data_IF_789434513974
#
_entry.id   IF_789434513974
#
_cell.length_a   1.000
_cell.length_b   1.000
_cell.length_c   1.000
_cell.angle_alpha   90.00
_cell.angle_beta   90.00
_cell.angle_gamma   90.00
#
_symmetry.space_group_name_H-M   'P 1'
#
loop_
_entity.id
_entity.type
_entity.pdbx_description
1 polymer ?
#
# COMPACT_ATOMS: atom_id res chain seq x y z
N UNK A 1 8.74 -49.26 -68.48
CA UNK A 1 9.55 -49.76 -67.03
C UNK A 1 9.27 -48.44 -66.33
N UNK A 2 8.51 -48.46 -65.36
CA UNK A 2 8.12 -47.55 -64.41
C UNK A 2 9.09 -48.11 -63.26
N UNK A 3 10.40 -47.78 -63.02
CA UNK A 3 10.64 -47.98 -61.27
C UNK A 3 9.65 -47.69 -60.61
N UNK A 4 9.11 -48.53 -59.28
CA UNK A 4 8.78 -48.05 -58.18
C UNK A 4 9.95 -48.13 -56.93
N UNK A 5 10.47 -46.66 -56.55
CA UNK A 5 11.40 -46.65 -55.57
C UNK A 5 10.26 -46.44 -54.01
N UNK A 6 10.30 -47.23 -53.55
CA UNK A 6 10.06 -47.03 -52.12
C UNK A 6 10.49 -46.65 -51.12
N UNK A 7 10.50 -45.30 -50.88
CA UNK A 7 10.75 -44.56 -49.90
C UNK A 7 10.59 -45.36 -48.58
N UNK A 8 11.69 -45.70 -47.65
CA UNK A 8 10.90 -46.25 -46.04
C UNK A 8 10.33 -45.23 -45.01
N UNK A 9 8.93 -45.65 -44.52
CA UNK A 9 8.47 -44.06 -43.62
C UNK A 9 9.13 -44.95 -42.36
N UNK A 10 10.32 -44.18 -41.80
CA UNK A 10 11.09 -44.35 -40.55
C UNK A 10 9.17 -44.27 -39.23
N UNK A 11 9.58 -44.97 -38.63
CA UNK A 11 8.60 -44.92 -37.79
C UNK A 11 8.89 -44.03 -36.30
N UNK A 12 7.74 -42.82 -36.22
CA UNK A 12 8.12 -41.92 -35.19
C UNK A 12 8.02 -42.94 -33.68
N UNK A 13 8.73 -43.18 -33.01
CA UNK A 13 8.33 -43.41 -31.65
C UNK A 13 7.22 -42.98 -31.07
N UNK A 14 6.26 -42.94 -30.94
CA UNK A 14 5.04 -41.65 -30.22
C UNK A 14 5.25 -42.32 -28.19
N UNK A 15 4.97 -40.82 -27.50
CA UNK A 15 4.88 -41.32 -26.38
C UNK A 15 4.40 -42.79 -25.75
N UNK A 16 5.32 -42.82 -24.60
CA UNK A 16 4.85 -43.80 -23.75
C UNK A 16 3.89 -43.11 -22.42
N UNK A 17 3.00 -44.24 -22.18
CA UNK A 17 2.32 -43.76 -20.87
C UNK A 17 3.01 -43.23 -19.59
N UNK A 18 4.24 -44.38 -19.24
CA UNK A 18 4.89 -44.18 -18.21
C UNK A 18 5.84 -42.98 -18.47
N UNK A 19 6.38 -42.75 -19.52
CA UNK A 19 6.76 -41.14 -19.71
C UNK A 19 6.02 -39.97 -19.68
N UNK A 20 4.95 -40.32 -20.02
CA UNK A 20 3.88 -39.31 -19.58
C UNK A 20 3.65 -39.56 -18.17
N UNK A 21 3.16 -40.05 -17.24
CA UNK A 21 2.89 -40.34 -15.64
C UNK A 21 4.02 -40.26 -14.99
N UNK A 22 5.40 -40.23 -15.60
CA UNK A 22 6.16 -39.40 -14.49
C UNK A 22 6.57 -38.15 -14.56
N UNK A 23 6.18 -37.44 -15.97
CA UNK A 23 6.50 -35.82 -15.94
C UNK A 23 5.23 -35.45 -15.26
N UNK A 24 3.66 -36.13 -15.24
CA UNK A 24 3.11 -35.35 -14.46
C UNK A 24 2.80 -35.69 -13.19
N UNK A 25 3.69 -36.30 -12.49
CA UNK A 25 4.17 -37.01 -10.96
C UNK A 25 5.43 -35.80 -10.65
N UNK A 26 6.39 -35.26 -11.50
CA UNK A 26 7.70 -34.90 -11.22
C UNK A 26 6.79 -33.45 -11.19
N UNK A 27 5.85 -33.16 -12.35
CA UNK A 27 5.51 -31.41 -12.35
C UNK A 27 4.71 -31.75 -10.97
N UNK A 28 3.55 -32.41 -10.50
CA UNK A 28 2.68 -32.24 -9.59
C UNK A 28 3.71 -31.96 -8.12
N UNK A 29 4.52 -32.95 -7.75
CA UNK A 29 5.62 -32.76 -6.88
C UNK A 29 6.49 -31.41 -6.96
N UNK A 30 6.67 -30.75 -7.67
CA UNK A 30 7.48 -29.21 -8.18
C UNK A 30 6.20 -27.87 -7.89
N UNK A 31 5.24 -28.23 -8.18
CA UNK A 31 3.83 -27.12 -8.13
C UNK A 31 3.23 -27.59 -6.48
N UNK A 32 3.54 -29.07 -5.86
CA UNK A 32 3.02 -29.02 -4.24
C UNK A 32 4.30 -28.31 -3.29
N UNK A 33 5.46 -28.67 -3.64
CA UNK A 33 6.62 -27.61 -3.20
C UNK A 33 6.68 -25.98 -3.23
N UNK A 34 6.25 -26.30 -4.55
CA UNK A 34 5.84 -24.23 -4.96
C UNK A 34 4.74 -23.57 -4.28
N UNK A 35 3.89 -24.29 -3.81
CA UNK A 35 3.04 -23.28 -3.08
C UNK A 35 2.70 -22.88 -1.91
N UNK A 36 3.64 -23.43 -1.51
CA UNK A 36 3.96 -23.33 0.37
C UNK A 36 4.68 -21.87 0.47
N UNK A 37 5.58 -21.46 -0.51
CA UNK A 37 6.16 -20.09 -0.71
C UNK A 37 5.21 -19.06 -0.71
N UNK A 38 4.66 -19.48 -1.63
CA UNK A 38 3.93 -18.50 -2.21
C UNK A 38 2.79 -16.97 -1.50
N UNK A 39 2.37 -17.79 -0.24
CA UNK A 39 1.82 -16.62 0.66
C UNK A 39 2.88 -15.80 1.19
N UNK A 40 3.51 -16.35 1.42
CA UNK A 40 4.66 -15.32 2.33
C UNK A 40 5.18 -14.18 1.50
N UNK A 41 5.77 -14.68 -0.18
CA UNK A 41 5.89 -13.95 -0.75
C UNK A 41 4.82 -12.69 -1.09
N UNK A 42 3.55 -13.10 -1.09
CA UNK A 42 2.68 -11.88 -1.81
C UNK A 42 2.50 -11.61 -0.11
N UNK A 43 2.86 -11.78 0.80
CA UNK A 43 2.40 -10.93 1.92
C UNK A 43 3.39 -9.70 2.25
N UNK A 44 5.03 -10.37 1.83
CA UNK A 44 6.14 -9.35 1.96
C UNK A 44 5.87 -8.99 0.79
N UNK A 45 5.71 -8.96 -0.09
CA UNK A 45 5.14 -7.75 -1.51
C UNK A 45 3.78 -6.89 -0.88
N UNK A 46 3.38 -7.00 -0.22
CA UNK A 46 2.21 -6.09 0.29
C UNK A 46 2.87 -4.95 1.36
N UNK A 47 3.48 -5.62 2.32
CA UNK A 47 4.36 -5.10 3.43
C UNK A 47 5.37 -3.74 3.11
N UNK A 48 5.95 -4.41 1.59
CA UNK A 48 7.03 -3.77 1.12
C UNK A 48 5.99 -1.78 0.04
N UNK A 49 5.04 -2.63 -0.61
CA UNK A 49 4.21 -1.80 -1.40
C UNK A 49 3.91 -0.50 -0.26
N UNK A 50 3.06 -1.09 0.75
CA UNK A 50 2.39 -0.64 1.86
C UNK A 50 3.72 0.69 2.54
N UNK A 51 4.72 0.46 2.44
CA UNK A 51 6.18 1.06 3.48
C UNK A 51 6.24 2.18 1.96
N UNK A 52 6.22 2.01 0.89
CA UNK A 52 6.93 2.63 -0.58
C UNK A 52 5.59 3.78 -0.47
N UNK A 53 4.21 3.65 -0.75
CA UNK A 53 3.06 4.07 -0.50
C UNK A 53 2.89 5.02 0.96
N UNK A 54 3.40 4.79 2.05
CA UNK A 54 3.21 5.64 3.29
C UNK A 54 4.37 6.51 3.22
N UNK A 55 5.77 6.44 2.61
CA UNK A 55 6.68 6.58 2.42
C UNK A 55 6.13 8.06 1.29
N UNK A 56 5.59 7.62 0.32
CA UNK A 56 5.21 8.57 -0.55
C UNK A 56 4.20 9.72 -0.03
N UNK A 57 3.19 9.40 1.11
CA UNK A 57 2.18 10.72 1.46
C UNK A 57 2.92 11.31 2.34
N UNK A 58 4.07 10.49 3.05
CA UNK A 58 5.17 11.39 3.83
C UNK A 58 5.74 12.62 3.45
N UNK A 59 6.23 11.73 2.40
CA UNK A 59 7.22 12.82 1.60
C UNK A 59 6.38 14.51 0.31
N UNK A 60 5.05 13.93 0.03
CA UNK A 60 3.96 14.67 0.30
C UNK A 60 3.53 15.65 0.99
N UNK A 61 3.27 15.35 1.82
CA UNK A 61 3.02 16.35 2.77
C UNK A 61 4.56 17.31 2.78
N UNK A 62 5.66 16.40 2.87
CA UNK A 62 6.76 17.17 3.07
C UNK A 62 6.88 18.35 1.93
N UNK A 63 6.61 18.12 0.98
CA UNK A 63 6.60 18.91 -0.75
C UNK A 63 5.80 20.05 0.10
N UNK A 64 4.88 19.76 -0.17
CA UNK A 64 3.61 20.78 0.78
C UNK A 64 4.01 21.67 1.38
N UNK A 65 4.41 21.61 3.04
CA UNK A 65 5.23 22.20 3.72
C UNK A 65 6.13 22.96 2.85
N UNK A 66 6.88 22.67 2.24
CA UNK A 66 8.13 23.04 1.48
C UNK A 66 7.52 24.37 0.78
N UNK A 67 6.34 24.00 0.29
CA UNK A 67 5.88 25.12 -0.95
C UNK A 67 4.49 26.36 -0.15
N UNK A 68 4.14 25.90 0.83
CA UNK A 68 3.06 26.64 1.83
C UNK A 68 3.83 27.12 2.91
N UNK A 69 5.19 27.01 3.27
CA UNK A 69 5.52 27.31 4.51
C UNK A 69 4.70 26.58 6.09
N UNK A 70 3.39 26.00 5.55
CA UNK A 70 2.60 25.39 6.66
C UNK A 70 1.97 23.95 6.53
N UNK A 71 2.05 23.24 7.20
CA UNK A 71 1.67 21.43 7.06
C UNK A 71 -0.17 21.62 6.61
N UNK A 72 -0.58 20.65 5.82
CA UNK A 72 -1.73 20.67 5.38
C UNK A 72 -2.44 20.24 6.84
N UNK A 73 -4.03 20.46 6.77
CA UNK A 73 -4.67 20.63 8.40
C UNK A 73 -5.90 19.57 7.50
N UNK A 74 -6.13 18.22 8.35
CA UNK A 74 -6.84 17.44 8.24
C UNK A 74 -8.42 18.01 9.05
N UNK A 75 -9.45 17.40 8.63
CA UNK A 75 -10.77 17.71 9.25
C UNK A 75 -11.18 17.38 10.89
N UNK A 76 -9.90 16.68 11.53
CA UNK A 76 -10.01 16.34 12.55
C UNK A 76 -8.59 16.91 13.13
N UNK A 77 -8.13 18.02 12.85
CA UNK A 77 -7.40 18.81 13.31
C UNK A 77 -7.51 20.08 14.80
N UNK A 78 -7.09 19.28 16.07
CA UNK A 78 -7.30 20.01 16.77
C UNK A 78 -6.18 21.43 16.79
N UNK A 79 -6.44 22.54 17.47
CA UNK A 79 -5.34 23.42 17.49
C UNK A 79 -4.88 23.54 19.18
N UNK A 80 -3.03 23.33 18.82
CA UNK A 80 -1.97 23.62 19.89
C UNK A 80 -1.20 22.08 19.69
N UNK A 81 -2.25 21.25 19.69
CA UNK A 81 -1.25 19.87 20.00
C UNK A 81 -1.32 19.21 18.26
N UNK A 82 -0.83 18.16 18.33
CA UNK A 82 -0.37 17.33 16.78
C UNK A 82 -1.49 16.81 16.08
N UNK A 83 -2.07 17.33 15.19
CA UNK A 83 -2.48 16.35 14.63
C UNK A 83 -2.65 14.73 14.18
N UNK A 84 -3.87 14.27 14.59
CA UNK A 84 -3.44 13.01 14.19
C UNK A 84 -4.86 12.87 13.09
N UNK A 85 -4.29 11.55 11.86
CA UNK A 85 -5.48 11.98 11.01
C UNK A 85 -5.33 10.61 10.10
N UNK A 86 -6.06 10.15 9.10
CA UNK A 86 -5.91 8.79 7.93
C UNK A 86 -6.07 9.69 6.40
N UNK A 87 -5.88 8.22 5.35
CA UNK A 87 -6.20 8.44 4.31
C UNK A 87 -7.24 8.71 3.88
N UNK A 88 -8.49 8.28 4.64
CA UNK A 88 -9.94 8.28 4.20
C UNK A 88 -9.96 9.30 3.55
N UNK A 89 -11.23 9.63 2.76
CA UNK A 89 -11.99 10.52 2.16
C UNK A 89 -12.59 11.79 2.72
N UNK A 90 -13.12 11.29 4.19
CA UNK A 90 -13.46 12.04 5.96
C UNK A 90 -12.89 12.80 5.80
N UNK A 91 -11.51 12.62 6.10
CA UNK A 91 -10.58 13.73 6.76
C UNK A 91 -9.72 14.18 5.48
N UNK A 92 -9.97 13.96 4.23
CA UNK A 92 -9.67 15.26 3.11
C UNK A 92 -8.62 15.38 3.05
N UNK A 93 -7.14 14.51 3.91
CA UNK A 93 -5.66 14.92 3.82
C UNK A 93 -5.38 14.22 2.07
N UNK A 94 -5.81 13.58 1.59
CA UNK A 94 -5.36 13.04 0.04
C UNK A 94 -6.36 14.24 -0.76
N UNK A 95 -6.97 14.48 -0.57
CA UNK A 95 -7.88 15.78 -1.37
C UNK A 95 -7.07 16.70 -1.51
N UNK A 96 -6.50 17.27 -0.31
CA UNK A 96 -5.46 18.42 -0.04
C UNK A 96 -4.43 18.30 -1.15
N UNK A 97 -3.61 16.86 -0.55
CA UNK A 97 -2.42 16.97 -1.45
C UNK A 97 -2.46 16.53 -3.06
N UNK A 98 -3.79 16.57 -3.34
CA UNK A 98 -4.32 16.03 -4.69
C UNK A 98 -4.30 17.37 -5.34
N UNK A 99 -4.60 18.37 -4.74
CA UNK A 99 -4.65 20.01 -5.07
C UNK A 99 -6.29 19.51 -5.62
N UNK A 100 -7.15 18.76 -5.76
CA UNK A 100 -8.58 18.03 -5.62
C UNK A 100 -9.51 18.95 -4.46
N UNK A 101 -8.85 19.75 -4.14
CA UNK A 101 -10.18 20.34 -3.44
C UNK A 101 -11.05 21.07 -4.22
N UNK A 102 -12.33 21.09 -3.49
CA UNK A 102 -13.57 21.97 -4.01
C UNK A 102 -13.40 23.50 -4.02
N UNK A 103 -13.59 24.32 -4.74
CA UNK A 103 -13.81 26.07 -4.78
C UNK A 103 -14.30 26.05 -3.51
N UNK A 104 -13.80 25.96 -2.64
CA UNK A 104 -14.52 26.88 -0.96
C UNK A 104 -13.23 27.41 -0.46
N UNK A 105 -14.12 28.65 0.21
CA UNK A 105 -13.17 29.78 0.86
C UNK A 105 -11.96 29.36 1.79
N UNK A 106 -11.51 28.11 1.92
CA UNK A 106 -10.57 27.62 2.39
C UNK A 106 -9.64 26.66 2.14
N UNK A 107 -9.21 26.75 0.38
CA UNK A 107 -8.32 26.29 -0.07
C UNK A 107 -7.19 26.18 0.71
N UNK A 108 -6.19 25.23 0.84
CA UNK A 108 -5.06 24.81 1.50
C UNK A 108 -4.28 24.62 0.43
N UNK A 109 -4.07 24.08 -0.58
CA UNK A 109 -3.65 23.82 -1.86
C UNK A 109 -3.64 24.63 -2.93
N UNK A 110 -3.65 26.01 -3.00
CA UNK A 110 -4.08 27.50 -3.83
C UNK A 110 -3.40 27.33 -5.14
N UNK A 111 -2.21 26.51 -5.36
CA UNK A 111 -1.47 25.83 -6.79
C UNK A 111 -1.83 24.94 -7.22
N UNK A 112 -2.96 24.10 -6.53
CA UNK A 112 -3.70 22.69 -7.36
C UNK A 112 -2.58 21.78 -7.54
N UNK A 113 -1.34 21.71 -6.63
CA UNK A 113 -0.19 20.82 -7.25
C UNK A 113 -0.70 19.66 -6.72
N UNK A 114 0.00 18.40 -7.61
CA UNK A 114 -0.64 17.23 -7.14
C UNK A 114 1.10 16.52 -6.59
N UNK A 115 1.07 16.75 -4.87
CA UNK A 115 2.05 16.10 -4.31
C UNK A 115 2.21 14.76 -4.24
N UNK A 116 0.95 14.08 -4.93
CA UNK A 116 0.96 12.57 -4.84
C UNK A 116 1.00 12.01 -6.45
N UNK A 117 1.55 13.00 -7.24
CA UNK A 117 1.95 12.57 -8.86
C UNK A 117 2.89 10.88 -8.87
N UNK A 118 2.27 10.30 -9.45
CA UNK A 118 3.11 8.73 -9.50
C UNK A 118 3.38 8.14 -8.59
N UNK A 119 2.24 8.51 -7.26
CA UNK A 119 1.99 7.50 -6.63
C UNK A 119 1.08 6.33 -7.44
N UNK A 120 1.61 5.24 -6.55
CA UNK A 120 0.64 4.09 -7.62
C UNK A 120 -0.85 4.07 -7.22
N UNK A 121 -1.27 3.59 -8.45
CA UNK A 121 -3.00 3.70 -8.52
C UNK A 121 -3.45 2.44 -7.42
N UNK A 122 -5.00 2.09 -7.49
CA UNK A 122 -5.65 1.62 -6.58
C UNK A 122 -5.56 0.48 -7.29
N UNK A 123 -6.09 -1.11 -6.75
CA UNK A 123 -6.25 -1.76 -7.49
C UNK A 123 -7.22 -2.38 -6.90
N UNK A 124 -8.72 -2.58 -7.68
CA UNK A 124 -10.30 -3.13 -7.47
C UNK A 124 -9.98 -4.35 -6.87
N UNK A 125 -10.32 -4.09 -5.29
CA UNK A 125 -9.78 -6.05 -4.73
C UNK A 125 -11.00 -7.03 -5.31
N UNK A 126 -10.30 -8.32 -5.41
CA UNK A 126 -11.28 -9.03 -6.21
C UNK A 126 -11.48 -10.78 -5.17
N UNK A 127 -10.91 -10.19 -4.22
CA UNK A 127 -11.49 -11.11 -3.13
C UNK A 127 -12.27 -11.14 -1.94
N UNK A 128 -12.30 -12.28 -1.01
CA UNK A 128 -13.41 -11.51 -0.36
C UNK A 128 -13.35 -11.38 1.31
N UNK A 129 -12.37 -11.11 1.26
CA UNK A 129 -11.77 -10.54 2.80
C UNK A 129 -12.31 -9.03 2.28
N UNK A 130 -12.34 -8.34 3.52
CA UNK A 130 -12.65 -7.55 3.99
C UNK A 130 -12.13 -6.35 4.48
N UNK A 131 -11.62 -4.96 4.19
CA UNK A 131 -11.08 -4.43 4.95
C UNK A 131 -11.00 -4.16 6.31
N UNK A 132 -10.11 -4.37 7.42
CA UNK A 132 -10.28 -4.51 9.09
C UNK A 132 -10.41 -2.60 8.78
N UNK A 133 -11.45 -2.41 10.26
CA UNK A 133 -11.78 -0.80 10.18
C UNK A 133 -10.61 -0.10 10.54
N UNK A 134 -10.61 1.27 10.23
CA UNK A 134 -11.05 1.84 9.19
C UNK A 134 -10.22 1.41 7.70
N UNK A 135 -10.79 0.93 6.95
CA UNK A 135 -10.56 1.11 5.90
C UNK A 135 -11.06 0.64 4.56
N UNK A 136 -11.08 0.44 2.92
CA UNK A 136 -11.96 0.58 1.63
C UNK A 136 -11.95 -0.74 1.77
N UNK A 137 -13.35 -1.40 1.52
CA UNK A 137 -13.79 -2.74 0.80
C UNK A 137 -13.63 -2.81 -0.44
N UNK A 138 -13.42 -1.72 -0.92
CA UNK A 138 -13.48 -1.81 -2.59
C UNK A 138 -11.64 -1.97 -2.99
N UNK A 139 -10.89 -0.75 -2.19
CA UNK A 139 -9.55 -0.99 -2.83
C UNK A 139 -8.88 -1.21 -1.89
N UNK A 140 -7.80 -1.68 -2.89
CA UNK A 140 -6.47 -2.20 -2.33
C UNK A 140 -5.24 -1.53 -2.83
N UNK A 141 -4.27 -1.10 -2.21
CA UNK A 141 -2.59 -0.97 -3.04
C UNK A 141 -2.60 0.08 -3.70
N UNK A 142 -2.87 1.29 -3.05
CA UNK A 142 -2.73 2.58 -3.87
C UNK A 142 -3.45 3.67 -3.46
N UNK A 143 -3.06 4.82 -4.36
CA UNK A 143 -4.05 6.09 -4.42
C UNK A 143 -5.59 5.59 -4.95
N UNK A 144 -6.68 6.28 -4.19
CA UNK A 144 -7.82 5.82 -5.05
C UNK A 144 -8.23 7.12 -5.46
N UNK A 145 -8.49 7.44 -6.99
CA UNK A 145 -8.92 8.85 -7.56
C UNK A 145 -10.45 8.98 -8.01
N UNK A 146 -11.02 8.34 -6.82
CA UNK A 146 -12.62 8.87 -7.53
C UNK A 146 -13.05 10.78 -7.26
N UNK A 147 -13.99 10.76 -7.96
CA UNK A 147 -14.56 12.25 -7.98
C UNK A 147 -15.18 12.67 -6.97
N UNK A 148 -14.56 12.98 -6.25
CA UNK A 148 -14.81 14.10 -4.97
C UNK A 148 -14.06 13.39 -3.28
N UNK A 149 -14.01 12.16 -3.87
CA UNK A 149 -13.50 11.64 -2.54
C UNK A 149 -12.17 10.52 -2.72
N UNK A 150 -11.24 11.28 -3.05
CA UNK A 150 -9.45 10.43 -3.07
C UNK A 150 -9.56 10.12 -2.29
N UNK A 151 -8.90 8.73 -1.39
CA UNK A 151 -8.62 7.90 -0.21
C UNK A 151 -6.95 7.50 -1.12
N UNK A 152 -6.15 6.80 0.04
CA UNK A 152 -4.92 6.09 -0.14
C UNK A 152 -4.97 4.93 0.61
N UNK A 153 -4.62 3.82 0.14
CA UNK A 153 -5.20 2.89 1.15
C UNK A 153 -3.48 0.97 0.69
N UNK A 154 -3.73 0.95 1.67
CA UNK A 154 -2.54 -0.08 2.09
C UNK A 154 -2.87 -1.38 1.14
N UNK A 155 -1.62 -2.09 1.30
CA UNK A 155 -1.76 -3.87 0.04
C UNK A 155 -3.09 -4.26 1.02
N UNK A 156 -3.99 -4.44 1.66
CA UNK A 156 -4.54 -4.95 2.65
C UNK A 156 -5.94 -4.06 2.60
N UNK A 157 -5.80 -2.55 2.12
CA UNK A 157 -7.17 -1.87 1.89
C UNK A 157 -7.52 -1.27 3.23
N UNK A 158 -6.44 -1.19 4.31
CA UNK A 158 -6.74 -0.60 5.37
C UNK A 158 -6.11 0.91 4.93
N UNK A 159 -6.62 1.82 5.96
CA UNK A 159 -6.10 3.41 5.53
C UNK A 159 -4.99 4.09 6.17
N UNK A 160 -4.06 4.55 6.03
CA UNK A 160 -3.05 4.78 6.52
C UNK A 160 -3.21 6.05 7.85
N UNK A 161 -2.72 5.78 8.38
CA UNK A 161 -3.28 6.40 9.26
C UNK A 161 -1.37 7.73 9.87
N UNK A 162 -1.55 8.47 10.06
CA UNK A 162 -0.69 9.90 9.98
C UNK A 162 -1.06 10.59 11.38
N UNK A 163 0.20 11.01 11.74
CA UNK A 163 0.14 12.66 12.41
C UNK A 163 1.25 13.31 12.05
N UNK A 164 0.57 14.51 12.25
CA UNK A 164 1.62 15.96 11.84
C UNK A 164 1.77 16.55 12.87
N UNK A 165 3.05 17.27 13.00
CA UNK A 165 3.67 18.00 14.01
C UNK A 165 2.85 19.80 13.53
N UNK A 166 2.01 19.60 14.19
CA UNK A 166 0.94 20.71 13.69
C UNK A 166 1.42 21.91 14.95
N UNK A 167 1.85 21.43 15.86
CA UNK A 167 2.48 22.22 17.14
C UNK A 167 3.85 22.95 16.88
N UNK A 168 4.56 22.51 15.90
CA UNK A 168 5.41 22.80 15.50
C UNK A 168 6.70 22.75 16.31
N UNK A 169 6.63 22.23 17.10
CA UNK A 169 7.57 21.86 18.43
C UNK A 169 9.19 20.98 18.14
N UNK A 170 8.77 20.44 16.69
CA UNK A 170 9.76 19.36 16.11
C UNK A 170 9.44 18.25 16.86
N UNK A 171 8.95 17.53 17.79
CA UNK A 171 8.74 16.12 18.61
C UNK A 171 7.18 15.36 18.37
N UNK A 172 7.01 14.84 17.57
CA UNK A 172 5.60 14.08 17.39
C UNK A 172 5.49 12.71 19.06
N UNK A 173 4.23 12.52 19.50
CA UNK A 173 4.13 10.97 20.23
C UNK A 173 4.49 9.98 19.69
N UNK A 174 5.42 9.03 19.40
CA UNK A 174 5.09 7.76 18.83
C UNK A 174 3.94 7.11 19.14
N UNK A 175 3.52 6.59 18.45
CA UNK A 175 2.25 5.70 18.24
C UNK A 175 2.82 4.24 18.40
N UNK A 176 3.72 3.99 18.05
CA UNK A 176 4.44 2.27 18.32
C UNK A 176 4.78 2.21 20.09
N UNK A 177 3.67 1.45 20.53
CA UNK A 177 4.07 1.52 22.19
C UNK A 177 5.29 0.48 22.06
N UNK A 178 5.42 -0.46 21.46
CA UNK A 178 6.61 -1.41 22.12
C UNK A 178 7.83 -0.24 21.61
N UNK A 179 8.20 0.56 21.24
CA UNK A 179 9.51 1.57 20.92
C UNK A 179 9.45 2.53 21.99
N UNK A 180 8.07 2.72 22.53
CA UNK A 180 8.07 3.72 23.89
C UNK A 180 8.12 2.72 25.02
N UNK A 181 8.50 1.77 25.21
CA UNK A 181 8.51 0.95 25.85
C UNK A 181 10.19 0.89 25.97
N UNK A 182 10.76 0.53 25.10
CA UNK A 182 12.46 0.76 24.32
C UNK A 182 12.77 2.39 25.21
N UNK A 183 11.80 3.13 24.89
CA UNK A 183 12.29 4.50 25.74
C UNK A 183 12.08 5.58 24.02
N UNK A 184 11.95 4.83 22.93
CA UNK A 184 11.62 6.13 21.97
C UNK A 184 10.24 6.28 22.27
N UNK A 185 9.78 7.56 23.14
CA UNK A 185 8.47 8.14 22.99
C UNK A 185 8.28 9.08 22.24
N UNK A 186 9.32 9.94 21.92
CA UNK A 186 9.12 11.05 20.69
C UNK A 186 10.13 10.42 19.57
N UNK A 187 9.75 10.96 18.51
CA UNK A 187 9.79 10.91 17.06
C UNK A 187 10.36 12.81 16.37
N UNK A 188 11.38 13.02 16.16
CA UNK A 188 11.80 14.02 15.44
C UNK A 188 11.82 14.47 14.06
N UNK A 189 10.72 13.62 13.37
CA UNK A 189 9.71 14.12 12.52
C UNK A 189 9.26 14.89 12.39
N UNK A 190 8.59 16.00 11.30
CA UNK A 190 7.48 16.93 11.28
C UNK A 190 6.40 15.97 10.67
N UNK A 191 6.05 14.85 9.84
CA UNK A 191 5.14 13.78 9.71
C UNK A 191 5.58 12.53 9.69
N UNK A 192 4.12 11.53 10.25
CA UNK A 192 4.59 10.03 10.36
C UNK A 192 3.51 9.76 9.80
N UNK A 193 3.57 8.72 9.00
CA UNK A 193 2.68 7.11 8.41
C UNK A 193 2.84 6.22 8.81
N UNK A 194 1.87 5.15 8.88
CA UNK A 194 1.70 3.87 9.24
C UNK A 194 0.72 3.38 8.99
N UNK A 195 0.95 2.08 8.56
CA UNK A 195 -0.32 1.42 8.56
C UNK A 195 -0.62 0.07 9.28
N UNK A 196 -1.69 -0.13 9.64
CA UNK A 196 -2.21 -1.14 10.66
C UNK A 196 -1.87 -3.01 10.34
N UNK A 197 -1.35 -2.75 8.80
CA UNK A 197 -0.72 -4.29 8.62
C UNK A 197 -2.05 -5.03 7.35
N UNK A 198 -1.77 -6.27 8.33
CA UNK A 198 -2.50 -7.28 8.04
C UNK A 198 -3.53 -7.65 8.65
N UNK A 199 -3.43 -7.11 10.04
CA UNK A 199 -4.38 -7.55 10.95
C UNK A 199 -5.25 -6.30 10.98
N UNK A 200 -5.30 -5.23 10.47
CA UNK A 200 -5.98 -3.92 10.51
C UNK A 200 -6.05 -3.61 12.39
N UNK A 201 -4.80 -3.81 12.85
CA UNK A 201 -5.51 -3.37 14.33
C UNK A 201 -3.94 -2.36 14.78
N UNK A 202 -4.24 -0.95 14.62
CA UNK A 202 -3.06 -0.30 15.06
C UNK A 202 -1.98 -0.24 16.41
N UNK A 203 -3.05 -1.13 17.18
CA UNK A 203 -2.70 -0.91 19.01
C UNK A 203 -1.24 -1.94 18.64
N UNK A 204 -1.55 -3.02 17.86
CA UNK A 204 -0.88 -4.24 18.07
C UNK A 204 0.46 -4.23 16.95
N UNK A 205 1.78 -4.28 17.11
CA UNK A 205 2.90 -3.56 16.08
C UNK A 205 3.26 -4.72 15.23
N UNK A 206 2.96 -5.95 15.32
CA UNK A 206 3.79 -7.00 15.17
C UNK A 206 3.56 -6.49 13.63
N UNK A 207 2.87 -6.72 13.22
CA UNK A 207 2.80 -6.35 11.85
C UNK A 207 2.42 -5.17 10.78
N UNK A 208 2.46 -3.95 12.31
CA UNK A 208 2.18 -2.63 11.48
C UNK A 208 3.28 -2.02 10.73
N UNK A 209 3.24 -1.52 9.76
CA UNK A 209 3.79 -0.77 8.81
C UNK A 209 4.68 0.47 8.53
N UNK A 210 5.66 1.27 9.21
CA UNK A 210 5.58 2.77 9.50
C UNK A 210 6.79 3.61 8.51
N UNK A 211 6.62 4.54 8.20
CA UNK A 211 7.10 5.24 7.24
C UNK A 211 8.62 5.69 7.76
N UNK A 212 8.83 6.10 9.15
CA UNK A 212 9.96 6.15 10.49
C UNK A 212 10.58 5.14 10.14
N UNK A 213 12.05 5.26 9.99
CA UNK A 213 13.19 4.41 10.62
C UNK A 213 14.45 5.58 11.31
#
# INVERSE_FOLDING_TARGET
MKVLTLTPRFHRPGFTLIELLTVISIVGILAAAAMGAYGKIVENAKRTDSRVLGKGIADAVTQYYGDYNRLPRPSSASAGDDSSTDTSAGEGMIKVLTGKEGEADTIQNSRKTNYLEGMKAAKARTGIRKAESPGSDKWVSGLVMEEGSPEAVDGWGNYFSMRLDSNYDGEMENPNTDEVGEGRAKLPNRVIVWSAGKDGKEETWEDNIKSWD
#
